data_IF_636185528871
#
_entry.id   IF_636185528871
#
_cell.length_a   1.000
_cell.length_b   1.000
_cell.length_c   1.000
_cell.angle_alpha   90.00
_cell.angle_beta   90.00
_cell.angle_gamma   90.00
#
_symmetry.space_group_name_H-M   'P 1'
#
loop_
_entity.id
_entity.type
_entity.pdbx_description
1 polymer ?
#
# COMPACT_ATOMS: atom_id res chain seq x y z
N UNK A 1 19.76 1.09 -61.31
CA UNK A 1 21.37 1.30 -61.85
C UNK A 1 22.16 0.73 -61.17
N UNK A 2 23.19 -0.03 -61.28
CA UNK A 2 24.23 -0.71 -61.22
C UNK A 2 25.60 0.26 -60.77
N UNK A 3 26.19 0.69 -59.61
CA UNK A 3 27.59 1.15 -59.59
C UNK A 3 28.30 0.66 -60.06
N UNK A 4 29.38 1.55 -61.40
CA UNK A 4 30.39 0.88 -61.95
C UNK A 4 31.27 0.28 -61.27
N UNK A 5 32.24 -0.51 -61.34
CA UNK A 5 33.28 -0.69 -60.33
C UNK A 5 34.00 -0.03 -60.50
N UNK A 6 35.31 1.00 -58.98
CA UNK A 6 36.44 1.85 -59.09
C UNK A 6 35.44 3.20 -59.81
N UNK A 7 34.09 3.50 -59.51
CA UNK A 7 33.88 4.67 -59.78
C UNK A 7 34.41 5.58 -58.62
N UNK A 8 34.34 7.21 -59.54
CA UNK A 8 34.83 7.83 -58.38
C UNK A 8 33.80 8.83 -57.75
N UNK A 9 33.48 8.69 -56.49
CA UNK A 9 32.56 10.28 -55.77
C UNK A 9 32.86 11.34 -55.38
N UNK A 10 31.99 12.21 -55.92
CA UNK A 10 32.15 13.69 -55.60
C UNK A 10 30.96 14.47 -54.77
N UNK A 11 31.27 14.82 -53.91
CA UNK A 11 30.53 15.52 -53.15
C UNK A 11 30.82 17.08 -53.87
N UNK A 12 29.90 18.40 -53.68
CA UNK A 12 30.09 19.92 -53.78
C UNK A 12 29.99 20.52 -53.09
N UNK A 13 30.13 21.86 -52.67
CA UNK A 13 30.01 22.36 -51.46
C UNK A 13 28.32 22.70 -51.17
N UNK A 14 27.25 22.50 -52.22
CA UNK A 14 26.41 22.38 -51.46
C UNK A 14 25.44 20.85 -51.48
N UNK A 15 26.15 19.84 -50.89
CA UNK A 15 25.90 18.70 -50.48
C UNK A 15 25.49 17.75 -51.47
N UNK A 16 25.76 18.20 -53.01
CA UNK A 16 25.24 17.03 -53.81
C UNK A 16 26.61 15.88 -54.10
N UNK A 17 26.22 14.65 -54.10
CA UNK A 17 26.64 13.62 -54.29
C UNK A 17 26.87 13.06 -55.97
N UNK A 18 27.54 12.84 -56.19
CA UNK A 18 27.68 12.39 -57.80
C UNK A 18 28.35 11.31 -57.80
N UNK A 19 27.92 10.14 -58.23
CA UNK A 19 28.36 8.71 -58.22
C UNK A 19 28.12 8.66 -59.98
N UNK A 20 28.97 7.97 -60.33
CA UNK A 20 29.06 6.75 -61.99
C UNK A 20 28.09 5.46 -61.73
N UNK A 21 27.51 5.38 -62.81
CA UNK A 21 26.29 4.66 -62.69
C UNK A 21 26.59 3.90 -64.25
N UNK A 22 26.45 2.66 -64.57
CA UNK A 22 25.85 2.06 -66.05
C UNK A 22 25.56 3.25 -67.37
N UNK A 23 24.64 3.89 -66.55
CA UNK A 23 23.82 5.02 -67.19
C UNK A 23 24.36 6.51 -67.45
N UNK A 24 25.71 6.51 -67.16
CA UNK A 24 26.09 7.95 -67.05
C UNK A 24 26.63 8.66 -65.41
N UNK A 25 26.08 9.72 -65.17
CA UNK A 25 26.55 10.33 -63.76
C UNK A 25 25.30 10.96 -62.79
N UNK A 26 25.40 10.09 -61.92
CA UNK A 26 23.90 10.51 -61.19
C UNK A 26 24.18 11.44 -59.79
N UNK A 27 23.33 11.96 -59.34
CA UNK A 27 23.39 13.55 -58.93
C UNK A 27 22.50 13.15 -57.95
N UNK A 28 22.77 12.79 -56.54
CA UNK A 28 22.14 13.19 -55.39
C UNK A 28 22.30 14.33 -54.17
N UNK A 29 20.73 15.09 -54.36
CA UNK A 29 21.16 16.19 -52.84
C UNK A 29 21.53 15.20 -51.45
N UNK A 30 22.41 15.16 -50.65
CA UNK A 30 22.43 14.92 -49.18
C UNK A 30 21.13 15.06 -48.49
N UNK A 31 21.35 16.45 -48.39
CA UNK A 31 20.20 17.24 -47.55
C UNK A 31 18.84 16.71 -48.26
N UNK A 32 18.45 17.21 -48.97
CA UNK A 32 17.32 16.30 -49.72
C UNK A 32 17.26 15.30 -49.01
N UNK A 33 17.95 14.22 -49.76
CA UNK A 33 18.05 12.73 -49.15
C UNK A 33 17.92 12.48 -47.50
N UNK A 34 19.03 13.17 -46.81
CA UNK A 34 18.50 13.08 -45.59
C UNK A 34 17.19 13.49 -45.02
N UNK A 35 16.44 14.70 -45.43
CA UNK A 35 15.59 15.32 -44.93
C UNK A 35 14.52 14.29 -45.32
N UNK A 36 14.39 14.09 -46.68
CA UNK A 36 13.25 12.81 -46.99
C UNK A 36 12.83 11.34 -46.26
N UNK A 37 14.43 10.94 -45.65
CA UNK A 37 14.28 9.43 -44.92
C UNK A 37 13.47 9.76 -43.51
N UNK A 38 13.54 10.66 -42.66
CA UNK A 38 13.73 11.08 -41.03
C UNK A 38 12.40 10.63 -41.16
N UNK A 39 11.94 9.48 -41.37
CA UNK A 39 10.76 9.01 -40.71
C UNK A 39 11.23 7.69 -39.48
N UNK A 40 11.16 8.27 -38.08
CA UNK A 40 11.11 7.21 -36.97
C UNK A 40 10.31 6.80 -36.73
N UNK A 41 10.06 5.31 -36.27
CA UNK A 41 8.88 4.95 -35.95
C UNK A 41 9.81 4.25 -34.22
N UNK A 42 9.07 4.96 -33.37
CA UNK A 42 9.17 5.01 -31.90
C UNK A 42 8.34 3.55 -31.13
N UNK A 43 9.01 2.99 -30.58
CA UNK A 43 8.03 2.01 -29.34
C UNK A 43 8.51 1.82 -28.49
N UNK A 44 8.05 0.93 -27.52
CA UNK A 44 8.30 0.03 -26.45
C UNK A 44 8.15 -1.10 -26.69
N UNK A 45 8.72 -1.83 -27.08
CA UNK A 45 8.91 -3.25 -27.65
C UNK A 45 8.02 -4.23 -26.27
N UNK A 46 8.41 -3.95 -25.38
CA UNK A 46 8.16 -4.79 -23.92
C UNK A 46 8.53 -4.28 -23.44
N UNK A 47 8.12 -4.47 -22.08
CA UNK A 47 9.07 -4.00 -20.56
C UNK A 47 8.37 -5.68 -19.92
N UNK A 48 9.69 -6.03 -19.20
CA UNK A 48 9.88 -7.04 -18.30
C UNK A 48 10.08 -6.22 -16.73
N UNK A 49 9.05 -7.26 -15.72
CA UNK A 49 8.12 -6.71 -14.61
C UNK A 49 9.21 -7.97 -13.74
N UNK A 50 10.24 -7.89 -13.13
CA UNK A 50 10.69 -9.27 -12.06
C UNK A 50 11.15 -10.29 -12.87
N UNK A 51 11.47 -10.24 -14.16
CA UNK A 51 11.41 -11.04 -15.53
C UNK A 51 10.17 -12.09 -15.95
N UNK A 52 8.87 -11.21 -16.04
CA UNK A 52 8.01 -11.12 -16.58
C UNK A 52 7.46 -10.25 -17.59
N UNK A 53 7.52 -10.98 -18.93
CA UNK A 53 7.54 -9.69 -20.28
C UNK A 53 5.54 -9.40 -20.21
N UNK A 54 6.06 -8.21 -20.68
CA UNK A 54 4.42 -7.44 -20.82
C UNK A 54 4.37 -7.00 -21.63
N UNK A 55 3.00 -6.02 -22.98
CA UNK A 55 3.07 -5.89 -24.05
C UNK A 55 2.73 -4.45 -23.85
N UNK A 56 3.34 -3.44 -23.89
CA UNK A 56 2.59 -2.24 -23.76
C UNK A 56 1.95 -1.62 -25.35
N UNK A 57 1.12 -1.28 -25.21
CA UNK A 57 0.04 -0.54 -26.24
C UNK A 57 0.28 1.29 -25.84
N UNK A 58 0.60 1.91 -27.05
CA UNK A 58 0.67 3.29 -27.07
C UNK A 58 -0.60 3.98 -26.55
N UNK A 59 -0.29 4.95 -25.67
CA UNK A 59 -1.67 5.48 -25.04
C UNK A 59 -2.18 5.09 -23.81
N UNK A 60 -1.77 3.69 -23.43
CA UNK A 60 -2.45 2.74 -22.12
C UNK A 60 -0.85 2.99 -21.34
N UNK A 61 -1.70 3.19 -20.07
CA UNK A 61 -0.97 3.77 -19.08
C UNK A 61 -0.38 1.96 -18.28
N UNK A 62 1.13 1.96 -18.06
CA UNK A 62 1.33 0.58 -17.49
C UNK A 62 1.51 0.50 -16.22
N UNK A 63 0.20 -0.24 -15.91
CA UNK A 63 0.53 -0.46 -14.15
C UNK A 63 1.82 -1.65 -13.86
N UNK A 64 2.17 -1.05 -13.01
CA UNK A 64 3.61 -2.30 -12.10
C UNK A 64 2.53 -2.04 -10.35
N UNK A 65 2.95 -3.41 -10.31
CA UNK A 65 2.39 -3.80 -8.58
C UNK A 65 3.48 -3.64 -7.99
N UNK A 66 3.02 -2.90 -6.40
CA UNK A 66 3.95 -2.42 -5.73
C UNK A 66 5.10 -3.01 -5.23
N UNK A 67 4.89 -4.86 -5.25
CA UNK A 67 6.22 -5.45 -4.72
C UNK A 67 7.21 -5.82 -6.26
N UNK A 68 6.87 -5.14 -7.18
CA UNK A 68 7.89 -5.51 -8.22
C UNK A 68 9.22 -4.43 -7.97
N UNK A 69 10.23 -5.34 -7.87
CA UNK A 69 11.44 -4.56 -7.50
C UNK A 69 12.64 -4.18 -8.64
N UNK A 70 12.47 -5.47 -10.09
CA UNK A 70 13.10 -4.66 -11.27
C UNK A 70 11.76 -4.26 -12.54
N UNK A 71 11.98 -2.95 -12.86
CA UNK A 71 11.21 -2.73 -14.50
C UNK A 71 12.76 -2.59 -15.84
N UNK A 72 12.67 -3.66 -16.21
CA UNK A 72 13.14 -3.26 -17.68
C UNK A 72 12.54 -2.71 -18.75
N UNK A 73 12.65 -1.72 -19.28
CA UNK A 73 12.01 -1.18 -20.66
C UNK A 73 13.01 -1.46 -21.52
N UNK A 74 12.40 -2.16 -22.76
CA UNK A 74 12.93 -2.48 -24.32
C UNK A 74 12.34 -1.85 -25.33
N UNK A 75 13.00 -0.28 -25.31
CA UNK A 75 12.73 0.81 -26.37
C UNK A 75 13.01 0.35 -27.74
N UNK A 76 12.43 0.26 -28.65
CA UNK A 76 12.85 0.14 -30.02
C UNK A 76 12.69 1.68 -31.03
N UNK A 77 13.93 1.90 -31.58
CA UNK A 77 13.59 2.77 -32.40
C UNK A 77 13.89 2.03 -34.62
N UNK A 78 13.00 1.95 -34.76
CA UNK A 78 13.02 1.81 -36.64
C UNK A 78 12.99 2.89 -37.19
N UNK A 79 14.62 2.77 -37.70
CA UNK A 79 15.32 3.76 -38.83
C UNK A 79 15.43 3.29 -39.86
N UNK A 80 15.11 3.55 -40.80
CA UNK A 80 15.31 2.85 -42.42
C UNK A 80 16.57 3.54 -42.76
N UNK A 81 17.21 4.60 -42.19
CA UNK A 81 18.21 5.55 -42.84
C UNK A 81 19.30 4.80 -42.65
N UNK A 82 20.52 4.72 -43.52
CA UNK A 82 22.32 4.40 -42.20
C UNK A 82 22.60 4.84 -41.27
N UNK A 83 22.20 5.80 -41.22
CA UNK A 83 22.04 6.81 -40.23
C UNK A 83 21.70 6.58 -39.05
N UNK A 84 22.80 6.47 -37.81
CA UNK A 84 22.11 5.95 -36.87
C UNK A 84 21.79 7.11 -35.63
N UNK A 85 20.81 8.04 -35.31
CA UNK A 85 21.17 9.43 -34.79
C UNK A 85 21.12 8.91 -33.12
N UNK A 86 21.33 10.09 -32.34
CA UNK A 86 21.50 10.49 -31.14
C UNK A 86 19.93 10.05 -30.49
N UNK A 87 19.69 9.29 -29.27
CA UNK A 87 18.51 8.87 -28.57
C UNK A 87 18.62 9.22 -27.10
N UNK A 88 17.63 9.56 -26.79
CA UNK A 88 17.80 10.03 -25.41
C UNK A 88 16.40 8.94 -24.58
N UNK A 89 16.75 8.89 -23.35
CA UNK A 89 15.81 7.94 -22.86
C UNK A 89 16.12 8.68 -21.49
N UNK A 90 14.52 8.76 -21.01
CA UNK A 90 14.56 9.91 -19.28
C UNK A 90 12.97 9.37 -19.04
N UNK A 91 13.15 9.16 -17.28
CA UNK A 91 12.38 8.38 -16.67
C UNK A 91 12.01 10.06 -15.96
N UNK A 92 11.05 10.62 -15.83
CA UNK A 92 10.21 11.73 -15.37
C UNK A 92 10.12 11.26 -14.00
N UNK A 93 10.27 11.75 -13.17
CA UNK A 93 9.67 11.77 -12.05
C UNK A 93 11.24 10.96 -10.85
N UNK A 94 12.12 9.95 -11.92
CA UNK A 94 13.30 9.33 -11.05
C UNK A 94 14.13 9.55 -11.69
N UNK A 95 14.51 9.89 -13.33
CA UNK A 95 16.10 10.43 -13.22
C UNK A 95 16.03 11.83 -12.88
N UNK A 96 17.04 12.05 -12.95
CA UNK A 96 18.02 13.57 -12.71
C UNK A 96 18.06 14.48 -14.03
N UNK A 97 18.28 13.50 -14.78
CA UNK A 97 18.50 14.06 -16.29
C UNK A 97 18.82 13.09 -17.12
N UNK A 98 18.65 13.39 -18.73
CA UNK A 98 18.35 12.60 -19.62
C UNK A 98 19.65 11.56 -20.15
N UNK A 99 19.57 10.53 -20.16
CA UNK A 99 20.77 9.64 -21.02
C UNK A 99 20.72 9.75 -22.54
N UNK A 100 21.84 9.87 -23.02
CA UNK A 100 21.71 10.57 -24.46
C UNK A 100 22.92 9.11 -24.83
N UNK A 101 22.76 8.55 -26.12
CA UNK A 101 23.17 7.76 -26.74
C UNK A 101 23.18 7.47 -28.32
N UNK A 102 24.28 6.49 -28.38
CA UNK A 102 23.85 6.38 -29.92
C UNK A 102 22.88 5.21 -30.31
N UNK A 103 21.59 5.46 -30.88
CA UNK A 103 20.73 4.41 -31.39
C UNK A 103 21.31 2.73 -31.47
N UNK A 104 22.51 2.62 -31.63
CA UNK A 104 23.20 2.02 -31.81
C UNK A 104 23.70 0.74 -30.39
N UNK A 105 23.74 1.75 -29.44
CA UNK A 105 24.12 1.56 -28.21
C UNK A 105 22.78 1.05 -27.43
N UNK A 106 21.49 1.88 -27.74
CA UNK A 106 20.33 1.42 -27.15
C UNK A 106 20.09 -0.27 -26.80
N UNK A 107 20.45 -0.50 -26.10
CA UNK A 107 19.62 -1.56 -25.36
C UNK A 107 18.06 -1.75 -24.17
N UNK A 108 18.43 -2.82 -23.49
CA UNK A 108 17.32 -2.45 -22.21
C UNK A 108 17.35 -1.42 -21.22
N UNK A 109 16.59 -0.54 -20.85
CA UNK A 109 16.44 0.51 -19.54
C UNK A 109 16.08 -0.55 -18.10
N UNK A 110 16.84 -0.52 -17.27
CA UNK A 110 16.51 -1.38 -16.37
C UNK A 110 16.69 -0.08 -14.72
N UNK A 111 15.70 -0.23 -14.23
CA UNK A 111 15.03 0.37 -12.91
C UNK A 111 14.43 -0.53 -12.10
N UNK A 112 15.45 -0.37 -10.82
CA UNK A 112 15.49 -1.22 -9.50
C UNK A 112 14.90 0.23 -8.74
N UNK A 113 13.93 -0.70 -7.68
CA UNK A 113 13.27 -0.76 -6.77
C UNK A 113 12.59 1.31 -6.73
N UNK A 114 11.71 1.19 -8.09
CA UNK A 114 10.95 2.10 -8.02
C UNK A 114 9.78 2.41 -6.86
N UNK A 115 10.11 4.06 -6.56
CA UNK A 115 9.30 3.86 -5.47
C UNK A 115 7.40 4.27 -5.79
N UNK A 116 6.79 3.92 -5.40
CA UNK A 116 4.85 4.31 -5.78
C UNK A 116 5.55 5.56 -6.19
N UNK A 117 4.59 5.47 -7.12
CA UNK A 117 3.89 6.86 -7.79
C UNK A 117 3.75 6.49 -9.22
N UNK A 118 3.69 8.12 -9.77
CA UNK A 118 3.59 8.13 -11.42
C UNK A 118 4.53 8.60 -12.25
N UNK A 119 5.00 7.87 -13.36
CA UNK A 119 5.70 8.27 -14.19
C UNK A 119 6.08 8.21 -15.51
N UNK A 120 6.60 9.14 -16.29
CA UNK A 120 6.68 9.46 -17.90
C UNK A 120 7.96 9.31 -18.03
N UNK A 121 8.31 7.45 -18.91
CA UNK A 121 9.16 7.30 -19.58
C UNK A 121 9.12 8.16 -21.18
N UNK A 122 10.72 8.99 -21.07
CA UNK A 122 10.34 9.53 -22.58
C UNK A 122 11.67 8.87 -23.53
N UNK A 123 10.97 8.81 -24.39
CA UNK A 123 12.19 8.23 -25.66
C UNK A 123 11.91 9.26 -26.61
N UNK A 124 13.04 9.91 -27.01
CA UNK A 124 13.72 10.71 -27.87
C UNK A 124 14.68 10.57 -29.05
N UNK A 125 14.12 11.03 -29.81
CA UNK A 125 15.62 11.13 -31.02
C UNK A 125 15.74 12.41 -31.34
N UNK A 126 17.43 12.47 -31.32
CA UNK A 126 18.17 13.96 -31.16
C UNK A 126 18.84 14.46 -32.69
N UNK A 127 19.09 15.56 -33.19
CA UNK A 127 19.37 15.92 -34.23
C UNK A 127 20.56 15.51 -33.84
N UNK A 128 21.58 15.28 -34.73
CA UNK A 128 23.13 15.31 -34.59
C UNK A 128 24.10 16.35 -34.50
N UNK A 129 23.47 17.34 -35.13
CA UNK A 129 23.59 19.09 -34.82
C UNK A 129 24.17 20.04 -33.76
N UNK A 130 22.73 19.88 -33.31
CA UNK A 130 22.36 20.48 -31.95
C UNK A 130 21.62 20.10 -31.06
N UNK A 131 21.78 18.69 -31.05
CA UNK A 131 21.25 17.84 -30.19
C UNK A 131 19.76 18.09 -29.47
N UNK A 132 19.33 19.06 -30.74
CA UNK A 132 17.49 19.33 -30.59
C UNK A 132 16.34 17.99 -30.66
N UNK A 133 15.41 17.79 -30.11
CA UNK A 133 14.34 16.88 -30.08
C UNK A 133 13.79 16.88 -31.56
N UNK A 134 13.88 15.68 -32.26
CA UNK A 134 13.10 15.57 -33.30
C UNK A 134 12.32 15.27 -33.51
N UNK A 135 11.98 13.98 -33.00
CA UNK A 135 10.93 13.15 -32.50
C UNK A 135 10.80 12.58 -31.08
N UNK A 136 9.75 12.57 -30.37
CA UNK A 136 9.47 12.22 -29.08
C UNK A 136 8.26 11.22 -28.86
N UNK A 137 8.40 10.07 -28.45
CA UNK A 137 7.39 9.21 -27.52
C UNK A 137 7.16 9.00 -26.06
N UNK A 138 5.87 9.40 -25.59
CA UNK A 138 6.18 8.87 -23.87
C UNK A 138 5.21 8.29 -23.61
N UNK A 139 5.39 7.29 -22.39
CA UNK A 139 4.64 6.08 -21.89
C UNK A 139 4.70 6.05 -20.56
N UNK A 140 3.77 6.51 -20.04
CA UNK A 140 3.17 6.36 -18.70
C UNK A 140 3.13 5.00 -18.39
N UNK A 141 4.50 5.60 -16.67
CA UNK A 141 4.38 3.82 -15.76
C UNK A 141 3.46 4.01 -14.32
N UNK A 142 2.49 3.47 -13.81
CA UNK A 142 1.85 4.04 -12.98
C UNK A 142 2.36 2.70 -11.73
N UNK A 143 2.88 2.90 -10.91
CA UNK A 143 3.45 2.05 -9.16
C UNK A 143 2.48 2.05 -8.63
N UNK A 144 1.28 0.87 -8.28
CA UNK A 144 0.45 1.18 -7.77
C UNK A 144 0.65 1.07 -5.78
N UNK A 145 -0.06 2.17 -5.76
CA UNK A 145 0.15 2.24 -3.97
C UNK A 145 -0.99 1.22 -3.17
N UNK A 146 -0.59 0.73 -2.11
CA UNK A 146 -1.18 -0.48 -1.65
C UNK A 146 -2.21 0.81 -0.52
N UNK A 147 -3.23 0.04 -0.15
CA UNK A 147 -4.06 0.56 0.99
C UNK A 147 -3.33 0.70 2.24
N UNK A 148 -2.40 -0.07 3.20
CA UNK A 148 -1.87 0.12 3.80
C UNK A 148 -0.38 0.74 3.63
N UNK A 149 -0.48 1.52 2.62
CA UNK A 149 0.89 2.52 2.88
C UNK A 149 0.16 4.17 3.27
N UNK A 150 -1.15 3.78 3.19
CA UNK A 150 -1.84 5.41 3.52
C UNK A 150 -1.64 5.75 5.07
N UNK A 151 -0.93 6.30 5.69
CA UNK A 151 -0.63 7.02 6.95
C UNK A 151 -2.32 6.75 8.00
N UNK A 152 -3.22 6.79 7.03
CA UNK A 152 -4.48 7.06 7.86
C UNK A 152 -4.77 5.23 8.01
N UNK A 153 -4.40 4.52 7.51
CA UNK A 153 -4.73 2.89 8.13
C UNK A 153 -4.05 2.46 8.85
N UNK A 154 -2.66 2.89 9.04
CA UNK A 154 -2.02 2.92 10.46
C UNK A 154 -2.90 3.35 11.78
N UNK A 155 -3.56 4.42 11.41
CA UNK A 155 -4.48 5.37 12.38
C UNK A 155 -5.23 4.75 12.96
N UNK A 156 -6.14 4.43 11.86
CA UNK A 156 -7.56 2.98 11.91
C UNK A 156 -7.10 1.87 12.51
N UNK A 157 -5.92 1.41 12.50
CA UNK A 157 -5.44 0.14 13.05
C UNK A 157 -5.50 0.27 14.11
N UNK A 158 -4.34 1.31 14.90
CA UNK A 158 -4.30 1.61 16.43
C UNK A 158 -5.40 2.06 17.16
N UNK A 159 -6.77 2.91 16.28
CA UNK A 159 -7.93 2.75 17.00
C UNK A 159 -8.86 1.67 17.42
N UNK A 160 -9.15 0.72 16.01
CA UNK A 160 -9.37 -0.47 16.47
C UNK A 160 -8.85 -0.91 17.51
N UNK A 161 -7.55 -1.59 17.37
CA UNK A 161 -6.76 -2.06 19.01
C UNK A 161 -6.75 -1.54 20.01
N UNK A 162 -7.11 0.05 20.36
CA UNK A 162 -7.23 0.56 21.69
C UNK A 162 -8.91 0.18 21.83
N UNK A 163 -10.03 0.22 20.74
CA UNK A 163 -10.96 -0.43 20.90
C UNK A 163 -11.16 -1.73 21.54
N UNK A 164 -10.63 -2.35 21.29
CA UNK A 164 -10.48 -3.85 21.06
C UNK A 164 -9.94 -3.98 22.78
N UNK A 165 -9.03 -3.48 22.88
CA UNK A 165 -8.16 -3.50 24.61
C UNK A 165 -9.12 -2.69 25.84
N UNK A 166 -9.87 -1.44 25.44
CA UNK A 166 -10.62 -0.95 26.39
C UNK A 166 -12.27 -2.04 26.66
N UNK A 167 -12.55 -2.49 25.30
CA UNK A 167 -13.85 -3.46 25.75
C UNK A 167 -13.37 -4.45 26.29
N UNK A 168 -12.13 -5.03 25.89
CA UNK A 168 -11.72 -6.27 27.04
C UNK A 168 -11.46 -5.79 28.55
N UNK A 169 -10.38 -5.31 28.78
CA UNK A 169 -10.53 -4.49 29.91
C UNK A 169 -11.83 -4.11 30.77
N UNK A 170 -13.31 -3.60 30.01
CA UNK A 170 -14.39 -3.58 30.42
C UNK A 170 -14.98 -4.73 30.92
N UNK A 171 -14.98 -5.99 30.04
CA UNK A 171 -15.11 -7.14 30.77
C UNK A 171 -14.83 -7.88 31.20
N UNK A 172 -13.40 -8.13 31.67
CA UNK A 172 -12.65 -8.04 33.19
C UNK A 172 -13.10 -7.62 33.83
N UNK A 173 -13.44 -6.24 33.62
CA UNK A 173 -13.75 -5.47 35.08
C UNK A 173 -15.15 -5.98 35.53
N UNK A 174 -16.25 -5.21 34.04
CA UNK A 174 -17.52 -6.20 34.64
C UNK A 174 -17.38 -7.37 35.43
N UNK A 175 -16.87 -8.64 34.95
CA UNK A 175 -17.10 -9.80 35.33
C UNK A 175 -16.65 -10.06 37.41
N UNK A 176 -15.22 -9.30 37.30
CA UNK A 176 -15.35 -8.98 38.44
C UNK A 176 -16.14 -8.62 39.58
N UNK A 177 -16.45 -7.45 38.99
CA UNK A 177 -17.29 -6.47 40.05
C UNK A 177 -18.52 -7.34 40.39
N UNK A 178 -19.37 -8.20 39.14
CA UNK A 178 -19.95 -9.08 39.42
C UNK A 178 -19.75 -10.33 40.61
N UNK A 179 -18.41 -10.61 40.24
CA UNK A 179 -18.16 -11.64 41.01
C UNK A 179 -18.40 -11.28 42.29
N UNK A 180 -17.50 -10.05 43.13
CA UNK A 180 -17.51 -9.73 44.00
C UNK A 180 -18.68 -9.53 44.75
N UNK A 181 -20.47 -8.90 43.89
CA UNK A 181 -21.08 -8.55 44.20
C UNK A 181 -22.41 -9.67 44.58
N UNK A 182 -22.07 -11.11 43.99
CA UNK A 182 -22.16 -12.37 44.23
C UNK A 182 -22.02 -13.14 45.66
N UNK A 183 -20.40 -12.50 46.01
CA UNK A 183 -19.57 -13.00 47.01
C UNK A 183 -20.52 -12.52 48.22
N UNK A 184 -20.42 -11.17 48.16
CA UNK A 184 -21.28 -10.03 48.97
C UNK A 184 -22.86 -10.48 49.42
N UNK A 185 -23.92 -10.90 48.48
CA UNK A 185 -24.80 -11.45 48.71
C UNK A 185 -24.75 -12.43 49.16
N UNK A 186 -23.95 -13.74 49.02
CA UNK A 186 -23.83 -15.21 49.68
C UNK A 186 -23.24 -14.54 51.44
N UNK A 187 -22.26 -13.85 51.75
CA UNK A 187 -21.92 -13.81 52.94
C UNK A 187 -23.00 -12.92 53.48
N UNK A 188 -23.97 -12.27 52.83
CA UNK A 188 -25.23 -11.41 53.61
C UNK A 188 -26.49 -12.19 54.07
N UNK A 189 -26.18 -13.55 53.13
CA UNK A 189 -27.87 -14.72 53.22
C UNK A 189 -26.89 -15.41 54.41
N UNK A 190 -25.90 -16.19 54.32
CA UNK A 190 -25.27 -16.81 55.42
C UNK A 190 -25.41 -15.93 56.83
N UNK A 191 -24.89 -14.84 57.47
CA UNK A 191 -25.18 -13.30 58.40
C UNK A 191 -26.01 -14.04 59.09
N UNK A 192 -27.78 -13.68 57.60
CA UNK A 192 -29.21 -13.68 58.18
C UNK A 192 -29.40 -14.83 58.34
N UNK A 193 -29.24 -16.34 58.07
CA UNK A 193 -29.57 -17.43 58.22
C UNK A 193 -28.58 -17.59 59.60
N UNK A 194 -27.34 -17.65 59.80
CA UNK A 194 -27.38 -18.18 61.36
C UNK A 194 -27.80 -16.97 62.26
N UNK A 195 -28.11 -15.70 62.06
CA UNK A 195 -28.86 -14.51 63.11
C UNK A 195 -30.14 -15.10 63.53
N UNK A 196 -31.23 -16.19 62.18
CA UNK A 196 -32.16 -17.07 62.46
C UNK A 196 -32.06 -17.80 63.23
N UNK A 197 -30.92 -18.34 62.96
CA UNK A 197 -30.68 -19.99 63.84
C UNK A 197 -30.46 -19.69 65.60
N UNK A 198 -29.89 -18.47 65.14
CA UNK A 198 -28.96 -18.35 66.82
C UNK A 198 -31.07 -17.89 67.83
N UNK A 199 -31.50 -16.83 66.65
CA UNK A 199 -33.13 -16.61 67.57
C UNK A 199 -33.63 -17.90 68.19
N UNK A 200 -33.63 -18.89 67.12
CA UNK A 200 -34.66 -19.83 67.16
C UNK A 200 -33.74 -21.13 68.33
N UNK A 201 -32.76 -20.74 68.51
CA UNK A 201 -31.69 -21.07 69.56
C UNK A 201 -32.29 -20.84 71.06
N UNK A 202 -32.13 -19.67 71.04
CA UNK A 202 -32.50 -19.09 72.05
C UNK A 202 -33.58 -19.18 72.87
N UNK A 203 -34.96 -18.59 71.46
CA UNK A 203 -36.58 -19.19 71.66
C UNK A 203 -36.70 -20.79 72.42
N UNK A 204 -36.28 -21.50 71.76
CA UNK A 204 -35.90 -22.76 72.18
C UNK A 204 -35.47 -23.29 73.76
N UNK A 205 -34.23 -22.25 73.84
CA UNK A 205 -33.75 -22.39 75.24
C UNK A 205 -34.85 -22.10 76.13
N UNK A 206 -35.60 -21.00 75.82
CA UNK A 206 -36.33 -19.83 77.15
C UNK A 206 -37.80 -21.05 77.35
N UNK A 207 -38.19 -21.58 76.46
CA UNK A 207 -39.45 -22.32 75.85
C UNK A 207 -39.05 -23.69 76.92
N UNK A 208 -37.44 -24.46 76.95
CA UNK A 208 -37.63 -25.45 77.40
C UNK A 208 -36.83 -25.13 79.11
N UNK A 209 -36.73 -23.71 79.29
CA UNK A 209 -36.41 -23.16 80.69
C UNK A 209 -37.64 -23.15 81.40
N UNK A 210 -38.67 -22.68 80.27
CA UNK A 210 -40.18 -22.19 81.08
C UNK A 210 -40.88 -23.32 81.42
N UNK A 211 -40.46 -24.35 80.25
CA UNK A 211 -41.15 -25.72 80.64
C UNK A 211 -41.10 -26.67 82.01
N UNK A 212 -39.87 -26.24 82.14
CA UNK A 212 -39.00 -27.04 83.90
C UNK A 212 -39.98 -26.40 84.84
N UNK A 213 -40.22 -25.35 85.02
CA UNK A 213 -40.89 -24.19 86.03
C UNK A 213 -42.21 -23.68 85.59
N UNK A 214 -43.46 -24.45 86.22
CA UNK A 214 -44.64 -24.15 85.36
C UNK A 214 -45.15 -22.49 86.41
N UNK A 215 -44.31 -22.15 87.22
CA UNK A 215 -44.73 -20.99 88.09
C UNK A 215 -43.77 -20.14 87.25
N UNK A 216 -43.14 -19.41 85.94
CA UNK A 216 -42.04 -18.79 86.03
C UNK A 216 -42.89 -18.56 84.10
N UNK A 217 -43.38 -19.30 83.52
CA UNK A 217 -43.64 -19.48 81.88
C UNK A 217 -44.37 -18.08 81.88
N UNK A 218 -45.31 -17.77 82.61
CA UNK A 218 -46.23 -16.65 82.15
C UNK A 218 -45.55 -15.78 82.28
N UNK A 219 -44.87 -15.21 83.55
CA UNK A 219 -43.60 -14.13 83.78
C UNK A 219 -42.60 -14.03 82.84
N UNK A 220 -42.16 -14.73 81.99
CA UNK A 220 -41.18 -15.14 81.25
C UNK A 220 -41.61 -14.60 79.99
N UNK A 221 -43.08 -14.51 79.31
CA UNK A 221 -44.04 -14.75 78.29
C UNK A 221 -44.18 -12.66 78.05
N UNK A 222 -44.66 -12.21 79.50
CA UNK A 222 -44.99 -11.17 79.48
C UNK A 222 -43.72 -10.10 79.42
N UNK A 223 -42.46 -10.39 80.16
CA UNK A 223 -41.42 -9.84 80.33
C UNK A 223 -40.61 -9.85 78.66
N UNK A 224 -40.87 -10.80 77.93
CA UNK A 224 -40.56 -10.63 75.97
C UNK A 224 -41.34 -9.79 75.96
N UNK A 225 -42.39 -9.44 76.15
CA UNK A 225 -44.01 -8.80 75.05
C UNK A 225 -43.33 -7.35 75.81
N UNK A 226 -43.10 -6.97 77.39
CA UNK A 226 -43.29 -5.70 77.46
C UNK A 226 -41.10 -5.16 76.74
N UNK A 227 -40.30 -6.32 76.41
CA UNK A 227 -39.25 -5.39 76.18
C UNK A 227 -39.37 -5.51 74.62
N UNK A 228 -40.32 -5.75 73.85
CA UNK A 228 -40.39 -5.52 72.47
C UNK A 228 -41.39 -4.09 72.29
N UNK A 229 -42.12 -3.98 73.12
CA UNK A 229 -42.80 -2.92 73.48
C UNK A 229 -41.94 -1.48 73.48
N UNK A 230 -41.09 -1.63 74.23
CA UNK A 230 -40.25 -0.53 74.73
C UNK A 230 -39.20 -0.87 73.68
N UNK A 231 -38.69 -1.52 72.97
CA UNK A 231 -37.40 -1.22 71.91
C UNK A 231 -38.42 -0.51 70.60
N UNK A 232 -39.59 -0.72 70.53
CA UNK A 232 -39.96 0.13 69.61
C UNK A 232 -40.39 1.26 69.22
N UNK A 233 -40.49 2.09 70.26
CA UNK A 233 -40.76 3.19 71.48
C UNK A 233 -39.58 4.01 71.29
N UNK A 234 -37.98 3.28 71.24
CA UNK A 234 -36.59 3.99 70.84
C UNK A 234 -36.18 4.16 69.71
#
# INVERSE_FOLDING_TARGET
>A
NALTPNAWNYVDQDENLYFSTDNGVTCMNLNHYNASIRSYRMQMKSVEIDGVRHSVKRGEPLYVERGAETIEIFPEIINYSVYKPYVSVYLEGYDKAPKVMQQGELSSVIYTNLPVGSYTFHLAVLDSKDQSVQVESTYQIIKKAEIYDNWWFMLYMVAVFAIAVTYLTWLVFHTQVQRTLNIQKRELELVKKQLEMGNETVLTIARTVDAKDVNTSQHSARVAAHSVMFGKEL
#
